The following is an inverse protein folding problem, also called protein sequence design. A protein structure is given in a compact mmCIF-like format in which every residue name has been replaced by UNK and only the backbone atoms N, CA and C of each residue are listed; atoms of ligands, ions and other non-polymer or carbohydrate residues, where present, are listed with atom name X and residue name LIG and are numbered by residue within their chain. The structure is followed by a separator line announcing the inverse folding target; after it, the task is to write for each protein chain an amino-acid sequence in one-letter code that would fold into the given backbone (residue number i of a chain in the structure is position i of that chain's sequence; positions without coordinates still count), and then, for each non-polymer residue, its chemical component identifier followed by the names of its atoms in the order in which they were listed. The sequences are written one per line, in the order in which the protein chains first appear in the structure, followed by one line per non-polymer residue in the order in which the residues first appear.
data_IF_621284556766
#
_entry.id   IF_621284556766
#
_cell.length_a   1.000
_cell.length_b   1.000
_cell.length_c   1.000
_cell.angle_alpha   90.00
_cell.angle_beta   90.00
_cell.angle_gamma   90.00
#
_symmetry.space_group_name_H-M   'P 1'
#
loop_
_entity.id
_entity.type
_entity.pdbx_description
1 polymer ?
#
# COMPACT_ATOMS: atom_id res chain seq x y z
N UNK A 1 8.71 12.23 -16.16
CA UNK A 1 8.19 13.66 -16.91
C UNK A 1 7.45 14.15 -17.36
N UNK A 2 6.66 12.81 -18.12
CA UNK A 2 5.79 12.86 -18.96
C UNK A 2 4.19 13.14 -18.68
N UNK A 3 4.28 13.47 -17.11
CA UNK A 3 2.78 14.63 -16.28
C UNK A 3 3.04 15.74 -16.43
N UNK A 4 4.32 16.22 -16.76
CA UNK A 4 4.54 17.84 -17.15
C UNK A 4 3.43 18.02 -18.42
N UNK A 5 3.42 17.48 -19.38
CA UNK A 5 2.08 17.73 -20.29
C UNK A 5 0.80 18.79 -19.60
N UNK A 6 0.64 18.01 -18.26
CA UNK A 6 -0.68 18.59 -17.86
C UNK A 6 -0.36 19.92 -16.89
N UNK A 7 0.89 20.18 -17.14
CA UNK A 7 1.45 21.43 -16.33
C UNK A 7 1.92 22.77 -17.64
N UNK A 8 1.93 22.02 -18.69
CA UNK A 8 2.30 22.93 -19.67
C UNK A 8 1.47 24.10 -20.00
N UNK A 9 0.45 23.98 -20.51
CA UNK A 9 -0.52 25.61 -20.69
C UNK A 9 -0.48 26.38 -19.50
N UNK A 10 -0.32 26.13 -18.54
CA UNK A 10 -0.16 27.08 -17.04
C UNK A 10 0.88 27.39 -17.08
N UNK A 11 1.90 27.10 -17.63
CA UNK A 11 3.53 27.66 -17.67
C UNK A 11 4.19 27.00 -16.56
N UNK A 12 3.57 26.17 -15.70
CA UNK A 12 4.18 25.96 -14.53
C UNK A 12 4.92 24.63 -14.52
N UNK A 13 6.52 25.50 -14.73
CA UNK A 13 7.69 24.28 -14.98
C UNK A 13 8.55 24.05 -14.32
N UNK A 14 8.27 24.79 -13.39
CA UNK A 14 9.24 25.09 -11.68
C UNK A 14 8.54 24.02 -10.70
N UNK A 15 8.65 22.65 -11.16
CA UNK A 15 8.12 21.57 -10.36
C UNK A 15 9.20 20.37 -10.11
N UNK A 16 9.36 20.77 -8.34
CA UNK A 16 10.66 19.80 -8.18
C UNK A 16 10.09 17.94 -7.95
N UNK A 17 10.94 16.74 -8.39
CA UNK A 17 10.36 15.68 -8.11
C UNK A 17 10.87 15.13 -9.34
N UNK A 18 11.00 13.57 -9.40
CA UNK A 18 11.13 12.90 -10.55
C UNK A 18 10.61 11.26 -10.22
N UNK A 19 10.97 10.30 -10.94
CA UNK A 19 10.55 8.92 -10.53
C UNK A 19 11.52 8.17 -9.32
N UNK A 20 10.47 7.57 -8.33
CA UNK A 20 11.33 6.96 -7.74
C UNK A 20 10.90 5.42 -7.14
N UNK A 21 12.22 4.33 -7.50
CA UNK A 21 11.82 2.91 -7.73
C UNK A 21 12.44 1.95 -6.54
N UNK A 22 11.98 1.23 -5.77
CA UNK A 22 12.05 0.00 -5.29
C UNK A 22 10.99 -0.96 -5.24
N UNK A 23 10.54 -1.59 -6.31
CA UNK A 23 9.42 -2.21 -6.14
C UNK A 23 8.41 -1.81 -5.64
N UNK A 24 7.10 -2.37 -4.78
CA UNK A 24 6.40 -1.75 -4.90
C UNK A 24 6.25 -0.49 -3.64
N UNK A 25 7.55 -0.06 -3.11
CA UNK A 25 7.74 0.71 -1.89
C UNK A 25 8.09 2.34 -2.12
N UNK A 26 8.05 2.64 -3.71
CA UNK A 26 8.75 3.53 -4.62
C UNK A 26 7.33 4.66 -4.04
N UNK A 27 6.08 4.56 -3.84
CA UNK A 27 4.83 5.65 -3.72
C UNK A 27 5.62 5.99 -2.24
N UNK A 28 5.69 4.68 -1.24
CA UNK A 28 6.23 5.47 0.05
C UNK A 28 7.18 5.85 0.27
N UNK A 29 8.26 5.91 -0.34
CA UNK A 29 9.60 6.71 -1.12
C UNK A 29 9.14 8.12 -1.66
N UNK A 30 8.14 8.33 -2.25
CA UNK A 30 7.51 9.66 -2.55
C UNK A 30 6.73 10.36 -1.68
N UNK A 31 6.15 9.54 -0.97
CA UNK A 31 5.24 10.36 0.11
C UNK A 31 6.20 10.82 1.15
N UNK A 32 6.95 10.38 1.23
CA UNK A 32 7.95 10.70 2.60
C UNK A 32 8.74 12.19 2.27
N UNK A 33 9.57 11.86 0.55
CA UNK A 33 9.91 12.60 -0.15
C UNK A 33 9.59 14.31 0.32
N UNK A 34 8.43 13.93 -0.76
CA UNK A 34 7.03 14.91 -0.91
C UNK A 34 6.78 15.80 1.00
N UNK A 35 6.42 14.96 2.14
CA UNK A 35 6.37 15.42 3.22
C UNK A 35 7.77 16.33 3.28
N UNK A 36 9.25 15.43 3.57
CA UNK A 36 10.39 16.10 4.06
C UNK A 36 10.44 17.33 3.09
N UNK A 37 9.99 17.97 2.01
CA UNK A 37 9.91 18.88 1.32
C UNK A 37 9.20 19.97 1.86
N UNK A 38 7.89 19.77 2.22
CA UNK A 38 6.88 20.17 2.38
C UNK A 38 7.50 21.03 3.88
N UNK A 39 8.28 20.14 4.63
CA UNK A 39 8.60 20.63 5.96
C UNK A 39 10.15 20.95 5.51
N UNK A 40 10.63 21.32 4.95
CA UNK A 40 12.12 21.83 4.66
C UNK A 40 12.40 23.37 4.18
N UNK A 41 13.08 23.76 4.69
CA UNK A 41 13.59 25.26 4.13
C UNK A 41 13.47 25.60 2.52
N UNK A 42 13.35 24.62 1.21
CA UNK A 42 12.85 24.96 0.18
C UNK A 42 11.49 24.82 0.20
N UNK A 43 10.47 24.81 0.65
CA UNK A 43 9.41 24.59 0.73
C UNK A 43 8.80 26.05 0.40
N UNK A 44 8.16 26.80 -0.88
CA UNK A 44 7.76 27.58 -1.32
C UNK A 44 5.72 28.04 -1.14
N UNK A 45 5.37 27.15 -0.47
CA UNK A 45 3.94 26.97 0.08
C UNK A 45 2.81 26.39 -0.86
N UNK A 46 3.23 25.71 -1.90
CA UNK A 46 2.98 24.91 -3.47
C UNK A 46 2.76 23.91 -2.15
N UNK A 47 1.80 23.09 -2.93
CA UNK A 47 1.17 21.58 -2.63
C UNK A 47 2.88 20.68 -3.21
N UNK A 48 2.60 19.47 -2.71
CA UNK A 48 3.46 18.19 -3.23
C UNK A 48 2.42 17.24 -4.02
N UNK A 49 2.29 16.78 -5.27
CA UNK A 49 1.66 16.14 -5.76
C UNK A 49 2.61 14.03 -5.55
N UNK A 50 2.49 13.57 -5.32
CA UNK A 50 2.57 12.54 -4.48
C UNK A 50 1.64 11.38 -6.05
N UNK A 51 2.54 10.42 -7.14
CA UNK A 51 1.84 9.55 -8.23
C UNK A 51 2.21 8.47 -7.82
N UNK A 52 1.36 7.39 -7.31
CA UNK A 52 2.34 5.67 -7.83
C UNK A 52 1.42 5.53 -8.64
N UNK A 53 1.75 4.40 -9.28
CA UNK A 53 0.69 3.33 -10.68
C UNK A 53 1.67 2.58 -10.97
N UNK A 54 0.99 1.21 -10.96
CA UNK A 54 1.97 -0.01 -11.59
C UNK A 54 0.59 -0.69 -12.63
N UNK A 55 1.21 -1.77 -13.64
CA UNK A 55 0.64 -2.69 -14.04
C UNK A 55 0.82 -3.91 -13.47
N UNK A 56 0.60 -4.97 -12.62
CA UNK A 56 1.26 -5.57 -12.21
C UNK A 56 1.06 -6.85 -12.98
N UNK A 57 1.40 -7.74 -13.88
CA UNK A 57 1.88 -8.81 -14.48
C UNK A 57 2.55 -9.53 -14.15
N UNK A 58 2.03 -11.03 -14.08
CA UNK A 58 3.11 -12.70 -14.04
C UNK A 58 2.55 -13.46 -15.59
N UNK A 59 3.40 -14.31 -15.53
CA UNK A 59 3.82 -15.15 -16.51
C UNK A 59 2.95 -16.33 -15.91
N UNK A 60 2.18 -17.43 -16.55
CA UNK A 60 1.14 -18.24 -16.85
C UNK A 60 1.93 -19.34 -15.16
N UNK A 61 1.01 -19.45 -14.42
CA UNK A 61 1.48 -20.40 -13.26
C UNK A 61 0.70 -19.34 -12.37
N UNK A 62 0.90 -19.64 -10.65
CA UNK A 62 0.45 -19.47 -9.67
C UNK A 62 0.22 -18.22 -8.99
N UNK A 63 1.28 -17.40 -9.72
CA UNK A 63 1.27 -15.53 -9.47
C UNK A 63 0.17 -15.22 -10.00
N UNK A 64 -0.01 -15.05 -10.99
CA UNK A 64 -0.72 -14.74 -12.30
C UNK A 64 -2.12 -14.41 -11.73
N UNK A 65 -2.79 -15.06 -11.02
CA UNK A 65 -4.22 -14.44 -9.58
C UNK A 65 -3.98 -13.28 -8.78
N UNK A 66 -2.57 -13.01 -8.58
CA UNK A 66 -2.84 -12.25 -7.70
C UNK A 66 -1.59 -10.82 -8.47
N UNK A 67 -2.23 -10.63 -9.63
CA UNK A 67 -1.97 -9.53 -10.24
C UNK A 67 -2.73 -8.25 -10.19
N UNK A 68 -2.84 -7.58 -10.82
CA UNK A 68 -3.57 -5.97 -10.49
C UNK A 68 -2.59 -4.99 -11.73
N UNK A 69 -4.08 -3.46 -10.98
CA UNK A 69 -3.38 -2.83 -11.92
C UNK A 69 -4.22 -0.81 -11.54
N UNK A 70 -3.32 0.05 -11.36
CA UNK A 70 -3.99 0.60 -10.92
C UNK A 70 -2.73 1.85 -10.23
N UNK A 71 -3.43 3.13 -10.33
CA UNK A 71 -2.53 4.24 -9.80
C UNK A 71 -3.75 4.93 -8.60
N UNK A 72 -2.53 5.80 -7.47
CA UNK A 72 -2.88 6.71 -6.79
C UNK A 72 -2.10 8.33 -6.86
N UNK A 73 -2.95 8.73 -6.37
CA UNK A 73 -2.46 10.25 -6.45
C UNK A 73 -3.01 11.15 -5.55
N UNK A 74 -1.90 11.43 -4.42
CA UNK A 74 -2.51 12.36 -3.16
C UNK A 74 -1.81 13.76 -3.20
N UNK A 75 -2.24 14.36 -2.82
CA UNK A 75 -2.63 15.92 -2.25
C UNK A 75 -1.58 15.89 -1.38
N UNK A 76 -0.19 16.43 -0.88
CA UNK A 76 0.13 16.58 0.60
C UNK A 76 0.65 18.00 0.50
N UNK A 77 -0.17 18.40 1.53
CA UNK A 77 0.24 20.16 2.24
C UNK A 77 0.01 19.93 3.91
N UNK A 78 0.35 21.45 4.18
CA UNK A 78 -0.02 21.66 5.86
C UNK A 78 -1.80 21.35 5.73
N UNK A 79 -2.22 21.05 7.68
CA UNK A 79 -3.11 21.45 8.26
C UNK A 79 -3.85 20.16 7.22
N UNK A 80 -3.30 19.05 7.39
CA UNK A 80 -4.19 17.90 6.26
C UNK A 80 -5.04 16.92 7.15
N UNK A 81 -6.19 16.71 7.05
CA UNK A 81 -6.86 16.04 7.70
C UNK A 81 -6.44 14.21 7.95
N UNK A 82 -5.11 14.19 7.33
CA UNK A 82 -4.37 12.78 7.66
C UNK A 82 -3.09 12.85 8.19
N UNK A 83 -2.65 13.55 9.01
CA UNK A 83 -1.25 14.15 9.28
C UNK A 83 -0.21 12.91 9.70
N UNK A 84 0.66 12.88 9.15
CA UNK A 84 2.18 11.95 8.81
C UNK A 84 2.40 12.33 10.49
N UNK A 85 2.26 11.38 11.43
CA UNK A 85 3.15 11.75 12.76
C UNK A 85 4.30 11.25 12.59
N UNK A 86 5.16 12.60 13.16
CA UNK A 86 6.48 13.26 12.90
C UNK A 86 7.27 12.14 13.59
N UNK A 87 8.52 11.72 13.22
CA UNK A 87 9.62 11.05 13.85
C UNK A 87 9.15 9.48 13.78
N UNK A 88 7.87 8.92 13.33
CA UNK A 88 7.32 7.83 13.90
C UNK A 88 7.50 6.89 12.53
N UNK A 89 9.12 6.60 11.79
CA UNK A 89 8.97 5.76 10.60
C UNK A 89 9.82 4.77 11.19
N UNK A 90 9.27 3.25 11.38
CA UNK A 90 9.84 2.37 11.83
C UNK A 90 10.78 1.76 9.98
N UNK A 91 12.01 2.36 9.55
CA UNK A 91 12.21 1.56 8.41
C UNK A 91 13.20 0.02 8.53
N UNK A 92 12.93 -0.96 7.25
CA UNK A 92 14.33 -1.70 7.57
C UNK A 92 14.51 -1.75 5.54
N UNK A 93 15.50 -2.19 5.75
CA UNK A 93 16.17 -2.54 4.10
C UNK A 93 17.69 -3.48 4.36
N UNK A 94 17.44 -4.28 3.37
CA UNK A 94 18.18 -5.64 3.23
C UNK A 94 18.54 -6.14 1.55
N UNK A 95 19.45 -6.03 1.45
CA UNK A 95 19.57 -7.59 0.09
C UNK A 95 18.62 -8.31 0.11
N UNK A 96 18.11 -8.51 -0.90
CA UNK A 96 17.15 -9.78 -0.65
C UNK A 96 17.09 -10.36 -2.53
N UNK A 97 17.01 -11.62 -3.05
CA UNK A 97 16.38 -11.59 -4.35
C UNK A 97 15.23 -12.67 -4.11
N UNK A 98 13.89 -11.67 -3.28
CA UNK A 98 13.03 -12.66 -3.31
C UNK A 98 12.10 -12.08 -4.41
N UNK A 99 11.59 -10.89 -5.17
CA UNK A 99 11.22 -10.73 -6.28
C UNK A 99 11.95 -9.48 -7.01
N UNK A 100 12.17 -9.50 -8.37
CA UNK A 100 13.07 -8.55 -8.95
C UNK A 100 13.19 -8.92 -10.29
N UNK A 101 13.26 -7.96 -11.41
CA UNK A 101 12.79 -7.46 -12.77
C UNK A 101 14.43 -7.73 -13.44
N UNK A 102 15.75 -8.89 -13.83
CA UNK A 102 16.68 -8.67 -14.81
C UNK A 102 16.43 -8.75 -15.56
N UNK A 103 15.35 -9.14 -15.93
CA UNK A 103 15.12 -9.24 -17.57
C UNK A 103 14.44 -8.24 -18.27
N UNK A 104 15.04 -7.75 -18.44
CA UNK A 104 14.97 -5.91 -18.91
C UNK A 104 13.92 -6.12 -20.45
N UNK A 105 14.35 -7.23 -21.31
CA UNK A 105 13.28 -8.07 -22.03
C UNK A 105 11.68 -8.92 -21.94
N UNK A 106 11.99 -8.83 -20.70
CA UNK A 106 10.51 -9.18 -20.02
C UNK A 106 9.79 -8.51 -19.42
N UNK A 107 8.53 -8.18 -19.23
CA UNK A 107 7.46 -7.36 -18.05
C UNK A 107 7.82 -8.22 -16.89
N UNK A 108 7.46 -9.45 -16.77
CA UNK A 108 7.34 -10.24 -15.87
C UNK A 108 8.74 -10.51 -15.19
N UNK A 109 8.20 -10.95 -13.55
CA UNK A 109 9.33 -10.94 -12.71
C UNK A 109 9.90 -12.32 -12.36
N UNK A 110 11.08 -12.44 -11.76
CA UNK A 110 11.75 -13.44 -11.41
C UNK A 110 11.20 -13.33 -9.54
N UNK A 111 10.49 -14.62 -9.45
CA UNK A 111 9.59 -15.10 -8.02
C UNK A 111 10.12 -15.97 -7.26
N UNK A 112 10.62 -15.49 -5.92
CA UNK A 112 10.85 -16.88 -5.22
C UNK A 112 9.54 -16.67 -4.15
N UNK A 113 8.59 -17.05 -4.49
CA UNK A 113 7.31 -17.31 -3.72
C UNK A 113 7.28 -17.76 -2.30
N UNK A 114 8.07 -18.41 -1.82
CA UNK A 114 8.47 -18.64 -0.27
C UNK A 114 9.17 -17.61 0.35
N UNK A 115 10.25 -17.59 -0.45
CA UNK A 115 11.22 -16.53 -0.03
C UNK A 115 10.75 -15.23 0.40
N UNK A 116 9.95 -14.66 -0.82
CA UNK A 116 8.74 -13.56 -0.60
C UNK A 116 8.09 -13.24 0.52
N UNK A 117 7.42 -14.26 0.89
CA UNK A 117 6.17 -14.30 2.01
C UNK A 117 7.35 -14.08 3.12
N UNK A 118 8.47 -14.82 3.45
CA UNK A 118 9.07 -14.79 4.66
C UNK A 118 10.09 -13.37 4.97
N UNK A 119 10.54 -12.68 3.81
CA UNK A 119 11.04 -11.50 3.25
C UNK A 119 10.38 -10.41 3.96
N UNK A 120 8.92 -10.31 3.48
CA UNK A 120 7.49 -9.61 3.58
C UNK A 120 7.05 -9.49 5.29
N UNK A 121 7.11 -11.06 6.06
CA UNK A 121 6.62 -11.06 7.19
C UNK A 121 7.98 -10.73 8.49
N UNK A 122 9.54 -11.21 8.08
CA UNK A 122 10.71 -10.25 8.75
C UNK A 122 10.77 -8.43 8.32
N UNK A 123 10.55 -8.08 7.40
CA UNK A 123 10.40 -7.11 7.19
C UNK A 123 9.14 -6.08 7.96
N UNK A 124 8.38 -6.31 8.10
CA UNK A 124 7.03 -6.27 8.98
C UNK A 124 7.79 -6.43 10.63
N UNK A 125 8.58 -7.39 11.09
CA UNK A 125 8.64 -8.14 12.08
C UNK A 125 10.08 -6.56 12.56
N UNK A 126 10.53 -5.99 11.71
CA UNK A 126 11.71 -5.38 12.01
C UNK A 126 11.08 -3.59 11.85
N UNK A 127 10.11 -3.48 11.00
CA UNK A 127 9.65 -1.84 10.84
C UNK A 127 9.03 -1.91 12.12
N UNK A 128 8.16 -2.93 12.63
CA UNK A 128 7.31 -2.96 13.73
C UNK A 128 7.83 -2.42 15.14
N UNK A 129 8.85 -3.43 15.23
CA UNK A 129 9.98 -3.27 16.22
C UNK A 129 10.43 -1.70 16.37
N UNK A 130 11.32 -1.11 15.21
CA UNK A 130 11.68 -0.07 15.10
C UNK A 130 10.75 0.90 15.22
N UNK A 131 9.42 1.10 14.66
CA UNK A 131 8.38 1.82 15.27
C UNK A 131 8.37 1.76 16.39
N UNK A 132 7.79 0.97 17.00
CA UNK A 132 7.63 0.68 18.43
C UNK A 132 8.24 1.28 19.50
N UNK A 133 9.41 1.61 19.21
CA UNK A 133 10.40 1.83 20.29
C UNK A 133 10.24 3.37 19.69
N UNK A 134 10.38 3.75 18.91
CA UNK A 134 10.62 5.65 18.46
C UNK A 134 8.82 6.08 19.17
N UNK A 135 8.08 5.42 19.20
CA UNK A 135 6.29 5.71 19.99
C UNK A 135 6.69 5.48 21.15
N UNK A 136 7.19 4.24 21.72
CA UNK A 136 7.26 3.86 23.06
C UNK A 136 8.55 5.64 23.75
N UNK A 137 9.76 5.86 22.76
CA UNK A 137 10.50 6.90 23.29
C UNK A 137 9.53 8.40 23.41
N UNK A 138 9.09 8.45 22.34
CA UNK A 138 8.41 9.97 22.29
C UNK A 138 7.06 10.02 23.89
N UNK A 139 6.49 8.79 24.08
CA UNK A 139 5.43 8.74 25.06
C UNK A 139 6.39 8.72 26.59
N UNK A 140 7.57 8.14 26.48
CA UNK A 140 8.35 8.27 27.88
C UNK A 140 8.60 9.86 27.97
N UNK A 141 8.97 10.49 27.14
CA UNK A 141 9.70 11.87 27.19
C UNK A 141 8.29 12.57 27.53
N UNK A 142 6.91 12.01 26.91
CA UNK A 142 5.60 12.91 27.38
C UNK A 142 5.44 12.06 28.84
N UNK A 143 5.58 11.77 29.50
CA UNK A 143 5.57 10.82 30.84
C UNK A 143 4.45 9.58 30.80
N UNK A 144 4.22 9.10 29.59
CA UNK A 144 3.42 7.98 29.35
C UNK A 144 4.74 6.42 29.48
N UNK A 145 4.61 6.05 30.34
CA UNK A 145 5.35 4.71 30.81
C UNK A 145 4.21 3.17 30.45
N UNK A 146 4.15 2.56 29.31
CA UNK A 146 3.69 2.03 28.59
C UNK A 146 4.54 1.16 27.75
N UNK A 147 3.77 0.10 27.06
CA UNK A 147 4.31 -0.67 25.75
C UNK A 147 3.39 -0.17 24.76
N UNK A 148 3.97 -0.16 23.50
CA UNK A 148 2.86 0.70 22.45
C UNK A 148 2.51 -1.64 22.03
N UNK A 149 1.75 -1.38 21.50
CA UNK A 149 0.66 -2.63 20.71
C UNK A 149 0.08 -2.31 19.62
N UNK A 150 -0.82 -3.29 19.24
CA UNK A 150 -2.09 -3.61 18.06
C UNK A 150 -2.96 -3.02 18.77
N UNK A 151 -3.15 -2.54 19.98
CA UNK A 151 -4.50 -1.68 20.71
C UNK A 151 -4.05 -0.12 20.61
N UNK A 152 -2.90 -0.07 20.35
CA UNK A 152 -3.01 1.91 19.95
C UNK A 152 -3.03 1.96 18.52
N UNK A 153 -3.40 1.39 17.61
CA UNK A 153 -4.15 1.51 16.09
C UNK A 153 -5.47 1.06 16.37
N UNK A 154 -6.36 2.50 15.81
CA UNK A 154 -7.68 2.29 15.37
C UNK A 154 -7.42 1.42 14.40
N UNK A 155 -7.19 1.69 13.33
CA UNK A 155 -6.94 0.97 11.67
C UNK A 155 -5.69 0.74 11.66
N UNK A 156 -5.05 -0.40 11.24
CA UNK A 156 -3.91 -0.53 10.31
C UNK A 156 -4.15 -1.43 8.80
N UNK A 157 -3.32 -1.08 8.06
CA UNK A 157 -2.83 -0.82 6.65
C UNK A 157 -2.03 -1.38 6.08
N UNK A 158 -1.86 -2.44 5.06
CA UNK A 158 -0.86 -2.79 4.63
C UNK A 158 -0.69 -3.12 3.11
N UNK A 159 0.32 -2.89 2.75
CA UNK A 159 0.43 -3.55 1.25
C UNK A 159 -0.05 -4.89 0.92
N UNK A 160 -0.71 -4.98 -0.01
CA UNK A 160 -1.64 -6.10 -0.28
C UNK A 160 -0.91 -6.78 -1.31
N UNK A 161 -0.26 -7.48 -1.35
CA UNK A 161 0.03 -8.57 -2.68
C UNK A 161 -1.29 -9.57 -2.54
N UNK A 162 -1.65 -10.05 -1.71
CA UNK A 162 -2.94 -10.49 -1.60
C UNK A 162 -4.15 -10.47 -0.38
N UNK A 163 -5.25 -10.78 -0.13
CA UNK A 163 -5.79 -10.48 1.32
C UNK A 163 -5.03 -11.13 2.06
N UNK A 164 -4.78 -12.95 1.49
CA UNK A 164 -4.54 -14.06 2.76
C UNK A 164 -3.62 -13.20 3.67
N UNK A 165 -2.48 -12.88 3.01
CA UNK A 165 -0.94 -12.23 3.47
C UNK A 165 -1.52 -11.11 4.49
N UNK A 166 -2.13 -10.36 4.24
CA UNK A 166 -2.57 -9.33 5.24
C UNK A 166 -3.37 -9.69 6.48
N UNK A 167 -4.16 -11.07 6.32
CA UNK A 167 -4.59 -11.57 7.82
C UNK A 167 -3.16 -12.76 8.33
N UNK A 168 -2.48 -13.04 7.58
CA UNK A 168 -1.45 -13.69 8.60
C UNK A 168 -0.65 -12.03 9.05
N UNK A 169 -0.41 -11.23 8.47
CA UNK A 169 0.42 -10.29 8.72
C UNK A 169 0.06 -9.60 10.05
N UNK A 170 -1.56 -9.66 10.34
CA UNK A 170 -2.05 -8.88 11.92
C UNK A 170 -1.97 -10.06 12.93
N UNK A 171 -2.16 -11.44 12.30
CA UNK A 171 -1.64 -12.46 13.15
C UNK A 171 0.26 -12.64 13.58
N UNK A 172 1.09 -11.91 12.48
CA UNK A 172 2.04 -11.71 13.19
C UNK A 172 2.63 -10.55 13.81
N UNK A 173 1.51 -9.54 13.60
CA UNK A 173 1.93 -8.17 15.19
C UNK A 173 1.47 -9.10 16.16
N UNK A 174 0.51 -9.90 16.03
CA UNK A 174 -0.39 -10.20 17.67
C UNK A 174 1.00 -10.96 17.98
N UNK A 175 2.14 -11.92 17.16
CA UNK A 175 2.75 -12.50 18.00
C UNK A 175 4.10 -11.42 18.34
N UNK A 176 4.14 -10.82 17.88
CA UNK A 176 5.12 -9.67 18.51
C UNK A 176 4.79 -9.01 20.11
N UNK A 177 3.71 -8.84 19.87
CA UNK A 177 3.12 -7.80 21.12
C UNK A 177 3.23 -9.47 21.85
N UNK A 178 2.42 -10.75 21.67
CA UNK A 178 3.12 -11.33 22.84
C UNK A 178 4.61 -11.73 23.12
N UNK A 179 5.25 -11.81 22.02
CA UNK A 179 6.45 -11.92 22.38
C UNK A 179 7.15 -11.47 23.28
N UNK A 180 6.95 -9.78 22.89
CA UNK A 180 7.29 -8.60 23.77
C UNK A 180 6.52 -8.72 25.28
N UNK A 181 6.10 -9.33 25.47
CA UNK A 181 4.97 -8.74 26.65
C UNK A 181 5.71 -9.59 27.51
N UNK A 182 6.08 -9.45 28.54
CA UNK A 182 6.84 -9.99 29.57
C UNK A 182 6.08 -10.80 30.37
N UNK A 183 5.04 -10.66 30.91
CA UNK A 183 4.07 -11.89 31.13
C UNK A 183 2.47 -11.67 30.44
N UNK A 184 2.03 -12.28 29.17
CA UNK A 184 0.88 -12.13 28.34
C UNK A 184 0.33 -13.06 29.22
N UNK A 185 -1.48 -12.41 29.32
CA UNK A 185 -2.67 -13.46 29.96
C UNK A 185 -2.64 -14.63 28.68
N UNK A 186 -2.21 -15.54 29.66
CA UNK A 186 -2.27 -17.10 28.48
C UNK A 186 -3.40 -17.63 29.07
N UNK A 187 -3.80 -17.47 30.39
CA UNK A 187 -4.98 -18.29 30.99
C UNK A 187 -6.33 -17.57 30.61
N UNK A 188 -6.56 -16.70 30.36
CA UNK A 188 -8.09 -15.73 29.71
C UNK A 188 -7.41 -14.55 29.11
N UNK A 189 -8.02 -13.72 28.15
CA UNK A 189 -7.85 -12.58 27.04
C UNK A 189 -7.32 -13.01 25.94
N UNK A 190 -6.54 -11.91 25.36
CA UNK A 190 -5.83 -12.10 23.74
C UNK A 190 -5.04 -13.05 23.82
N UNK A 191 -4.86 -13.09 24.87
CA UNK A 191 -3.16 -14.43 24.12
C UNK A 191 -3.72 -16.22 24.87
N UNK A 192 -5.50 -16.42 25.40
CA UNK A 192 -5.64 -17.57 25.69
C UNK A 192 -5.11 -19.03 24.89
N UNK A 193 -4.70 -19.61 25.35
CA UNK A 193 -4.21 -21.07 24.77
C UNK A 193 -2.81 -20.89 23.80
N UNK A 194 -2.27 -19.70 24.08
CA UNK A 194 -0.92 -19.02 23.45
C UNK A 194 0.53 -19.90 24.20
N UNK A 195 0.42 -20.51 25.40
CA UNK A 195 1.36 -20.53 26.38
C UNK A 195 2.60 -21.46 25.84
N UNK A 196 2.02 -22.39 25.19
CA UNK A 196 3.15 -23.05 23.69
C UNK A 196 4.30 -22.25 23.17
N UNK A 197 3.46 -21.27 22.56
CA UNK A 197 4.46 -20.41 21.73
C UNK A 197 5.41 -19.46 22.30
N UNK A 198 5.24 -19.45 24.02
CA UNK A 198 6.59 -18.40 24.99
C UNK A 198 7.66 -18.41 24.41
N UNK A 199 8.42 -19.52 24.24
CA UNK A 199 9.63 -19.78 23.76
C UNK A 199 10.61 -18.98 22.50
N UNK A 200 9.61 -19.40 21.44
CA UNK A 200 9.52 -19.59 20.30
C UNK A 200 10.31 -18.15 20.02
N UNK A 201 11.22 -17.81 18.92
CA UNK A 201 11.60 -16.55 18.38
C UNK A 201 11.02 -16.49 16.78
N UNK A 202 11.06 -14.64 16.22
CA UNK A 202 10.38 -14.86 15.52
C UNK A 202 10.86 -15.21 14.05
N UNK A 203 12.29 -15.38 14.06
CA UNK A 203 12.83 -15.81 12.93
C UNK A 203 12.52 -17.72 12.63
N UNK A 204 12.20 -17.88 13.66
CA UNK A 204 12.17 -19.45 14.03
C UNK A 204 10.57 -20.20 12.88
N UNK A 205 9.59 -18.74 13.06
CA UNK A 205 8.07 -19.19 12.83
C UNK A 205 8.04 -18.53 11.51
N UNK A 206 8.73 -17.92 10.39
CA UNK A 206 7.81 -17.73 9.21
C UNK A 206 7.75 -18.67 8.68
N UNK A 207 7.79 -20.22 9.06
CA UNK A 207 7.14 -20.97 8.13
C UNK A 207 6.13 -21.42 8.87
N UNK A 208 5.92 -21.97 10.14
CA UNK A 208 5.44 -22.77 11.06
C UNK A 208 3.79 -22.47 10.83
N UNK A 209 3.17 -23.88 9.86
CA UNK A 209 1.86 -23.54 9.81
C UNK A 209 1.22 -23.46 11.26
N UNK A 210 2.13 -24.11 12.43
CA UNK A 210 0.96 -23.86 13.92
C UNK A 210 0.92 -22.38 14.05
N UNK A 211 1.99 -22.09 14.52
CA UNK A 211 2.05 -20.24 14.71
C UNK A 211 1.22 -19.46 13.69
N UNK A 212 1.30 -19.89 12.61
CA UNK A 212 0.26 -19.05 11.64
C UNK A 212 -0.98 -19.67 12.14
N UNK A 213 -1.29 -20.79 12.31
CA UNK A 213 -3.02 -21.14 12.28
C UNK A 213 -3.14 -20.11 14.06
N UNK A 214 -2.92 -20.61 14.92
CA UNK A 214 -3.02 -20.07 16.20
C UNK A 214 -2.93 -18.38 16.58
N UNK A 215 -1.94 -17.81 15.56
CA UNK A 215 -1.94 -16.39 15.78
C UNK A 215 -2.74 -15.70 14.68
N UNK A 216 -3.63 -15.63 13.84
CA UNK A 216 -4.87 -15.63 13.19
C UNK A 216 -5.80 -15.90 13.54
N UNK A 217 -6.54 -17.37 14.51
CA UNK A 217 -6.98 -17.64 14.98
C UNK A 217 -7.49 -16.36 16.59
N UNK A 218 -6.13 -16.08 17.03
CA UNK A 218 -6.29 -15.75 18.22
C UNK A 218 -6.40 -13.44 18.00
N UNK A 219 -5.87 -13.54 16.57
CA UNK A 219 -6.59 -12.22 16.26
C UNK A 219 -7.33 -11.79 15.32
N UNK A 220 -8.53 -13.14 14.85
CA UNK A 220 -9.54 -12.47 14.00
C UNK A 220 -10.20 -11.67 14.10
N UNK A 221 -10.71 -11.40 15.30
CA UNK A 221 -11.57 -10.11 15.93
C UNK A 221 -10.36 -8.51 15.81
N UNK A 222 -9.47 -8.63 16.06
CA UNK A 222 -8.59 -7.59 15.75
C UNK A 222 -8.20 -7.32 13.75
N UNK A 223 -8.08 -8.12 13.12
CA UNK A 223 -8.12 -8.06 11.73
C UNK A 223 -9.83 -7.72 11.36
N UNK A 224 -11.04 -8.35 11.93
CA UNK A 224 -11.86 -7.75 10.97
C UNK A 224 -12.49 -6.48 11.78
N UNK A 225 -12.01 -5.92 12.62
CA UNK A 225 -12.34 -4.27 13.08
C UNK A 225 -10.89 -3.11 12.67
N UNK A 226 -9.58 -3.68 12.62
CA UNK A 226 -8.86 -2.60 11.79
C UNK A 226 -8.25 -2.60 11.03
N UNK A 227 -8.85 -3.90 9.98
CA UNK A 227 -7.83 -4.59 8.69
C UNK A 227 -8.74 -4.59 7.59
N UNK A 228 -9.87 -5.94 7.82
CA UNK A 228 -10.35 -5.85 6.75
C UNK A 228 -11.57 -4.69 6.46
N UNK A 229 -12.03 -3.58 6.51
CA UNK A 229 -12.15 -2.22 5.89
C UNK A 229 -11.12 -1.85 5.24
N UNK A 230 -9.79 -2.03 5.33
CA UNK A 230 -8.97 -1.68 4.07
C UNK A 230 -8.87 -2.48 3.12
N UNK A 231 -9.56 -3.57 3.03
CA UNK A 231 -9.65 -4.68 1.79
C UNK A 231 -9.81 -4.60 0.57
N UNK A 232 -11.20 -3.84 0.71
CA UNK A 232 -12.24 -3.60 -0.75
C UNK A 232 -11.64 -3.55 -2.04
N UNK A 233 -11.03 -2.51 -1.73
CA UNK A 233 -9.99 -2.55 -3.46
C UNK A 233 -9.34 -3.42 -3.94
N UNK A 234 -8.60 -3.97 -2.87
CA UNK A 234 -7.59 -5.01 -3.35
C UNK A 234 -7.70 -6.88 -3.73
N UNK A 235 -9.52 -7.06 -3.02
CA UNK A 235 -10.00 -7.91 -2.66
C UNK A 235 -10.74 -8.03 -4.17
N UNK A 236 -11.16 -6.82 -4.55
CA UNK A 236 -11.84 -6.70 -5.89
C UNK A 236 -11.06 -6.21 -7.11
N UNK A 237 -9.84 -6.08 -7.04
CA UNK A 237 -8.66 -5.14 -7.83
C UNK A 237 -7.78 -5.88 -8.26
N UNK A 238 -6.98 -7.02 -6.97
CA UNK A 238 -5.93 -7.55 -6.92
C UNK A 238 -4.58 -6.38 -6.68
N UNK A 239 -3.45 -7.16 -6.92
CA UNK A 239 -2.14 -6.06 -6.29
C UNK A 239 -1.85 -5.43 -7.05
N UNK A 240 -1.57 -4.31 -6.93
CA UNK A 240 -1.25 -2.60 -7.82
C UNK A 240 -0.20 -2.33 -7.89
N UNK A 241 0.75 -3.21 -7.13
CA UNK A 241 2.31 -2.91 -6.56
C UNK A 241 2.20 -1.43 -5.56
N UNK A 242 3.00 -0.19 -6.45
CA UNK A 242 2.90 0.83 -5.36
C UNK A 242 1.88 1.43 -4.65
N UNK A 243 0.54 1.19 -5.55
CA UNK A 243 -0.41 1.92 -4.81
C UNK A 243 -1.38 1.70 -4.11
N UNK A 244 -0.53 -0.33 -4.12
CA UNK A 244 -1.68 -0.84 -3.26
C UNK A 244 -2.20 -0.83 -1.40
N UNK A 245 -0.79 -0.27 -0.74
CA UNK A 245 -1.25 -0.16 0.14
C UNK A 245 -2.40 1.51 0.65
N UNK A 246 -1.77 2.81 -0.38
CA UNK A 246 -2.72 3.39 -0.59
C UNK A 246 -4.37 3.37 -1.17
N UNK A 247 -4.17 1.94 -1.90
CA UNK A 247 -5.73 1.44 -2.41
C UNK A 247 -6.21 0.80 -1.02
N UNK A 248 -5.58 0.44 -0.11
CA UNK A 248 -6.07 0.01 0.94
C UNK A 248 -6.40 0.86 2.39
N UNK A 249 -6.05 2.67 2.14
CA UNK A 249 -6.15 3.98 2.65
C UNK A 249 -7.43 4.12 1.85
N UNK A 250 -7.79 4.08 0.74
CA UNK A 250 -9.27 4.50 0.32
C UNK A 250 -10.08 3.85 0.30
N UNK A 251 -9.71 2.45 0.59
CA UNK A 251 -10.44 1.33 1.22
C UNK A 251 -11.17 1.44 2.29
N UNK A 252 -10.42 2.00 3.06
CA UNK A 252 -11.06 2.73 5.00
C UNK A 252 -11.55 3.65 4.47
N UNK A 253 -10.92 4.66 3.79
CA UNK A 253 -11.76 5.84 4.09
C UNK A 253 -12.96 5.84 3.56
N UNK A 254 -13.78 4.83 2.68
CA UNK A 254 -14.84 4.06 1.75
C UNK A 254 -15.53 3.88 2.35
N UNK A 255 -15.32 3.00 3.45
CA UNK A 255 -15.77 2.44 4.40
C UNK A 255 -16.29 2.61 5.93
N UNK A 256 -15.59 3.93 6.02
CA UNK A 256 -15.79 4.16 7.23
C UNK A 256 -16.24 5.96 7.24
N UNK A 257 -17.11 6.23 7.96
CA UNK A 257 -17.82 8.10 8.48
C UNK A 257 -16.62 8.76 8.63
N UNK A 258 -16.34 9.98 8.50
CA UNK A 258 -15.68 10.95 9.32
C UNK A 258 -15.36 11.09 10.47
N UNK A 259 -16.75 10.53 11.66
CA UNK A 259 -16.65 10.86 13.06
C UNK A 259 -16.05 9.22 13.03
N UNK A 260 -15.99 8.35 12.35
CA UNK A 260 -15.44 7.01 13.05
C UNK A 260 -14.13 7.22 13.16
N UNK A 261 -13.62 8.24 12.20
CA UNK A 261 -11.81 8.22 12.16
C UNK A 261 -11.45 8.81 12.93
N UNK A 262 -11.98 9.70 13.27
CA UNK A 262 -11.88 11.13 13.93
C UNK A 262 -10.93 11.02 15.38
N UNK A 263 -9.82 11.63 15.29
CA UNK A 263 -8.87 11.49 16.04
C UNK A 263 -8.09 10.32 16.35
N UNK A 264 -7.92 9.45 15.43
CA UNK A 264 -7.69 8.00 15.45
C UNK A 264 -6.22 7.91 14.58
N UNK A 265 -5.35 6.04 14.88
CA UNK A 265 -4.45 6.39 14.17
C UNK A 265 -4.26 5.05 13.40
N UNK A 266 -4.34 5.38 12.15
CA UNK A 266 -4.03 4.39 11.25
C UNK A 266 -2.54 4.14 10.79
N UNK A 267 -2.16 2.57 11.69
CA UNK A 267 -1.08 2.48 11.08
C UNK A 267 -0.90 1.81 9.67
N UNK A 268 0.41 2.11 9.31
CA UNK A 268 0.56 1.86 7.66
C UNK A 268 1.88 0.71 7.35
N UNK A 269 1.89 -0.16 6.94
CA UNK A 269 3.06 -1.00 6.06
C UNK A 269 2.93 -0.96 4.92
N UNK A 270 4.21 -0.56 4.49
CA UNK A 270 4.62 -0.38 3.17
C UNK A 270 5.64 -1.44 3.14
N UNK A 271 5.82 -2.42 1.80
CA UNK A 271 6.75 -3.13 1.55
C UNK A 271 7.14 -3.35 -0.09
N UNK A 272 8.34 -3.32 -0.43
CA UNK A 272 8.98 -3.88 -1.57
C UNK A 272 9.99 -4.53 -1.79
N UNK A 273 9.89 -5.76 -2.51
CA UNK A 273 10.74 -6.43 -2.35
C UNK A 273 12.36 -5.73 -3.08
N UNK A 274 12.98 -7.02 -2.80
CA UNK A 274 14.68 -6.11 -2.57
C UNK A 274 15.70 -6.28 -1.73
N UNK A 275 15.29 -5.83 -0.49
CA UNK A 275 13.98 -5.19 -0.25
C UNK A 275 13.94 -3.84 0.44
N UNK A 276 12.93 -3.18 0.65
CA UNK A 276 12.95 -2.04 1.41
C UNK A 276 11.65 -2.10 2.14
N UNK A 277 11.24 -1.65 3.35
CA UNK A 277 10.28 -1.67 3.80
C UNK A 277 9.97 -0.32 4.79
N UNK A 278 8.27 -0.24 5.33
CA UNK A 278 8.92 1.34 6.03
C UNK A 278 7.33 0.72 7.15
N UNK A 279 6.91 0.61 8.77
CA UNK A 279 5.68 0.78 9.57
C UNK A 279 6.23 2.23 9.54
N UNK A 280 4.46 3.06 9.17
CA UNK A 280 4.76 4.38 9.97
C UNK A 280 3.11 4.50 10.26
N UNK A 281 2.62 5.82 10.69
CA UNK A 281 0.91 6.35 10.83
C UNK A 281 0.73 7.52 10.71
N UNK A 282 -0.43 7.58 10.49
CA UNK A 282 -1.19 8.73 10.46
C UNK A 282 -1.83 9.32 11.63
N UNK A 283 -2.22 10.40 11.93
CA UNK A 283 -2.77 10.76 13.01
C UNK A 283 -4.21 11.40 12.15
N UNK A 284 -5.76 11.09 12.40
CA UNK A 284 -6.87 11.70 11.78
C UNK A 284 -6.60 12.35 12.46
N UNK A 285 -7.39 14.11 11.75
CA UNK A 285 -7.88 14.77 12.46
C UNK A 285 -9.02 14.51 13.38
N UNK A 286 -8.72 15.51 14.32
CA UNK A 286 -10.75 15.53 15.37
C UNK A 286 -11.78 16.52 14.76
N UNK A 287 -11.46 17.14 13.87
CA UNK A 287 -12.87 18.48 13.06
C UNK A 287 -13.19 16.64 11.77
N UNK A 288 -14.27 16.58 12.38
CA UNK A 288 -15.33 15.75 11.12
C UNK A 288 -16.73 16.56 11.17
N UNK A 289 -17.13 17.68 11.42
CA UNK A 289 -17.78 18.57 10.99
C UNK A 289 -18.16 18.22 9.14
N UNK A 290 -19.41 18.10 8.95
CA UNK A 290 -19.66 18.42 7.91
C UNK A 290 -19.08 19.66 6.73
N UNK A 291 -18.78 19.04 6.20
CA UNK A 291 -17.53 20.16 5.03
C UNK A 291 -16.49 20.42 5.40
N UNK A 292 -16.34 19.62 6.50
CA UNK A 292 -14.65 19.92 7.09
C UNK A 292 -13.34 19.15 5.98
N UNK A 293 -12.57 19.16 6.32
CA UNK A 293 -11.29 18.47 5.10
C UNK A 293 -11.27 17.12 5.23
N UNK A 294 -11.54 16.29 6.40
CA UNK A 294 -11.85 15.18 6.95
C UNK A 294 -13.38 14.40 6.19
N UNK A 295 -13.95 14.90 6.04
CA UNK A 295 -15.55 14.82 5.73
C UNK A 295 -15.35 14.87 3.93
N UNK A 296 -14.39 15.96 3.17
CA UNK A 296 -14.42 15.82 2.13
C UNK A 296 -13.50 15.03 1.64
N UNK A 297 -12.44 14.56 2.31
CA UNK A 297 -11.85 13.38 1.71
C UNK A 297 -12.37 11.98 2.30
N UNK A 298 -13.20 11.96 3.06
CA UNK A 298 -14.07 10.47 3.08
C UNK A 298 -15.44 10.72 1.93
N UNK A 299 -15.64 11.63 1.80
CA UNK A 299 -16.96 11.92 0.74
C UNK A 299 -16.43 11.87 -0.53
N UNK A 300 -15.51 12.45 -0.80
CA UNK A 300 -14.63 11.86 -1.89
C UNK A 300 -14.08 10.36 -2.23
N UNK A 301 -14.45 9.24 -1.75
CA UNK A 301 -14.11 7.83 -2.10
C UNK A 301 -15.22 7.43 -1.42
N UNK A 302 -16.97 7.91 -1.45
CA UNK A 302 -17.77 7.05 -0.81
C UNK A 302 -18.35 6.21 -1.69
N UNK A 303 -17.79 6.52 -3.14
CA UNK A 303 -18.74 6.15 -4.56
C UNK A 303 -17.72 5.26 -4.94
N UNK A 304 -16.48 5.13 -4.24
CA UNK A 304 -15.73 3.34 -4.77
C UNK A 304 -16.48 2.31 -5.09
N UNK A 305 -17.26 1.64 -4.01
CA UNK A 305 -17.72 0.19 -3.97
C UNK A 305 -18.67 0.12 -5.66
N UNK A 306 -19.19 1.39 -6.10
CA UNK A 306 -20.18 1.89 -7.33
C UNK A 306 -19.19 1.63 -8.21
N UNK A 307 -18.04 2.47 -7.61
CA UNK A 307 -17.20 2.83 -9.35
C UNK A 307 -16.42 1.18 -9.51
N UNK A 308 -16.21 0.14 -8.52
CA UNK A 308 -15.82 -1.01 -8.93
C UNK A 308 -16.80 -1.94 -9.28
N UNK A 309 -17.97 -1.73 -8.92
CA UNK A 309 -19.37 -2.42 -9.19
C UNK A 309 -19.49 -2.35 -11.09
N UNK A 310 -19.32 -1.27 -11.58
CA UNK A 310 -19.15 -0.36 -12.98
C UNK A 310 -18.21 -1.01 -13.92
N UNK A 311 -17.62 -2.13 -13.48
CA UNK A 311 -16.47 -2.10 -14.04
C UNK A 311 -17.01 -3.49 -15.24
N UNK A 312 -16.61 -4.05 -16.44
CA UNK A 312 -16.67 -4.29 -17.22
C UNK A 312 -16.31 -6.07 -17.14
N UNK A 313 -17.10 -7.63 -16.82
CA UNK A 313 -16.56 -8.48 -16.45
C UNK A 313 -16.18 -8.94 -17.81
N UNK A 314 -14.61 -9.86 -17.86
CA UNK A 314 -13.97 -10.44 -19.16
C UNK A 314 -13.99 -11.31 -18.91
N UNK A 315 -14.61 -12.65 -19.86
CA UNK A 315 -13.96 -13.86 -19.62
C UNK A 315 -12.71 -14.26 -19.78
N UNK A 316 -12.07 -15.50 -18.61
CA UNK A 316 -10.86 -15.86 -18.60
C UNK A 316 -9.99 -16.25 -19.89
N UNK A 317 -10.65 -16.51 -20.72
CA UNK A 317 -10.07 -16.66 -22.17
C UNK A 317 -9.73 -15.17 -22.70
N UNK A 318 -10.69 -14.70 -22.96
CA UNK A 318 -10.16 -13.22 -23.37
C UNK A 318 -9.39 -12.28 -22.77
N UNK A 319 -9.21 -12.52 -21.27
CA UNK A 319 -8.22 -11.83 -20.53
C UNK A 319 -6.93 -12.01 -20.68
N UNK A 320 -6.58 -13.93 -21.12
CA UNK A 320 -5.33 -14.61 -21.29
C UNK A 320 -5.01 -14.16 -22.99
N UNK A 321 -6.03 -13.77 -24.09
CA UNK A 321 -5.64 -13.21 -25.11
C UNK A 321 -4.56 -11.87 -24.70
N UNK A 322 -5.58 -10.63 -24.12
CA UNK A 322 -5.12 -9.40 -23.60
C UNK A 322 -3.69 -9.94 -23.06
N UNK A 323 -3.86 -10.65 -22.76
CA UNK A 323 -2.42 -11.11 -21.51
C UNK A 323 -1.18 -11.17 -22.46
N UNK A 324 -1.52 -12.07 -23.86
CA UNK A 324 -0.71 -12.58 -24.88
C UNK A 324 -0.16 -11.35 -25.33
N UNK A 325 -1.28 -10.30 -25.91
CA UNK A 325 -1.05 -9.24 -26.27
C UNK A 325 0.06 -8.54 -26.02
N UNK A 326 -0.04 -8.43 -24.89
CA UNK A 326 0.30 -7.28 -23.85
C UNK A 326 2.14 -7.82 -24.05
N UNK A 327 2.34 -8.97 -23.91
CA UNK A 327 3.66 -9.53 -24.30
C UNK A 327 4.10 -9.46 -25.65
N UNK A 328 3.49 -10.00 -26.78
CA UNK A 328 4.12 -9.66 -27.80
C UNK A 328 4.15 -8.17 -28.15
N UNK A 329 3.53 -6.91 -28.42
CA UNK A 329 3.45 -5.58 -28.19
C UNK A 329 4.57 -4.82 -27.41
N UNK A 330 5.41 -5.43 -26.24
CA UNK A 330 6.04 -4.94 -24.93
C UNK A 330 7.21 -4.20 -25.74
N UNK A 331 7.39 -4.50 -26.60
CA UNK A 331 8.97 -3.78 -27.43
C UNK A 331 8.54 -3.08 -28.52
N UNK A 332 7.35 -3.45 -29.35
CA UNK A 332 7.18 -3.09 -30.70
C UNK A 332 7.21 -1.54 -30.49
N UNK A 333 7.58 -1.24 -31.75
CA UNK A 333 7.51 0.34 -32.01
C UNK A 333 6.82 0.29 -33.50
N UNK A 334 6.52 1.51 -33.87
CA UNK A 334 5.63 1.85 -34.80
C UNK A 334 4.12 1.53 -34.74
N UNK A 335 3.81 1.03 -33.65
CA UNK A 335 2.32 0.76 -32.98
C UNK A 335 1.35 1.32 -32.86
N UNK A 336 0.06 0.79 -33.05
CA UNK A 336 -1.44 1.94 -32.34
C UNK A 336 -2.19 0.65 -31.44
N UNK A 337 -2.09 1.18 -30.44
CA UNK A 337 -3.15 0.27 -29.70
C UNK A 337 -4.46 -0.43 -30.63
N UNK A 338 -4.94 -1.17 -30.34
CA UNK A 338 -5.81 -2.04 -30.89
C UNK A 338 -7.12 -1.97 -29.88
N UNK A 339 -7.44 -1.32 -28.70
CA UNK A 339 -8.37 -1.65 -27.43
C UNK A 339 -9.26 -0.55 -27.69
N UNK A 340 -10.75 -0.97 -27.61
CA UNK A 340 -12.05 -0.24 -27.92
C UNK A 340 -11.75 1.20 -26.55
N UNK A 341 -12.07 2.08 -27.10
CA UNK A 341 -12.22 3.22 -26.36
C UNK A 341 -13.23 3.68 -25.57
N UNK A 342 -14.25 2.87 -26.23
CA UNK A 342 -16.04 3.03 -25.55
C UNK A 342 -15.50 2.19 -24.35
N UNK A 343 -14.72 1.40 -23.79
CA UNK A 343 -14.54 0.35 -22.54
C UNK A 343 -13.71 1.64 -21.73
N UNK A 344 -13.60 2.49 -21.64
CA UNK A 344 -12.77 2.88 -21.14
C UNK A 344 -13.44 3.90 -20.06
N UNK A 345 -13.41 4.31 -18.73
CA UNK A 345 -14.00 4.95 -17.74
C UNK A 345 -13.93 6.43 -18.51
N UNK A 346 -14.83 7.14 -18.60
CA UNK A 346 -14.91 8.88 -18.85
C UNK A 346 -13.74 9.41 -18.02
N UNK A 347 -13.24 10.56 -19.11
CA UNK A 347 -11.81 11.55 -18.74
C UNK A 347 -10.56 10.25 -18.53
N UNK A 348 -10.52 9.17 -18.90
CA UNK A 348 -9.12 8.47 -19.02
C UNK A 348 -8.28 8.80 -20.28
N UNK A 349 -7.13 9.25 -19.78
CA UNK A 349 -6.06 8.69 -20.60
C UNK A 349 -5.63 7.38 -21.28
N UNK A 350 -5.31 7.64 -22.55
CA UNK A 350 -5.06 6.27 -22.87
C UNK A 350 -3.63 6.48 -24.17
N UNK A 351 -3.14 5.16 -24.40
CA UNK A 351 -2.01 5.31 -25.35
C UNK A 351 -2.60 5.50 -26.81
N UNK A 352 -2.33 6.28 -27.67
CA UNK A 352 -2.79 6.37 -29.07
C UNK A 352 -1.73 6.17 -30.24
N UNK A 353 -0.77 5.62 -30.09
CA UNK A 353 0.86 5.45 -30.36
C UNK A 353 1.79 5.25 -30.20
N UNK A 354 3.00 4.32 -30.62
CA UNK A 354 4.16 4.47 -30.17
C UNK A 354 4.99 4.56 -31.91
N UNK A 355 5.35 5.93 -31.89
CA UNK A 355 6.56 6.02 -33.03
C UNK A 355 7.81 5.03 -33.56
N UNK A 356 8.34 5.22 -34.49
CA UNK A 356 9.68 4.13 -35.09
C UNK A 356 10.40 4.64 -33.72
N UNK A 357 10.75 5.79 -33.23
CA UNK A 357 11.56 5.66 -32.45
C UNK A 357 10.87 5.84 -30.51
N UNK A 358 9.82 5.32 -30.54
CA UNK A 358 9.74 4.66 -29.28
C UNK A 358 8.79 5.96 -28.53
N UNK A 359 8.29 6.61 -29.04
CA UNK A 359 7.70 8.13 -28.68
C UNK A 359 6.03 7.98 -28.73
N UNK A 360 6.04 8.19 -27.34
CA UNK A 360 4.69 7.73 -27.14
C UNK A 360 3.41 9.15 -26.80
N UNK A 361 2.28 8.50 -27.59
CA UNK A 361 1.30 9.75 -27.67
C UNK A 361 0.04 9.20 -26.82
N UNK A 362 -0.85 9.77 -26.34
CA UNK A 362 -1.63 10.08 -25.31
C UNK A 362 -2.71 10.92 -25.79
N UNK A 363 -4.03 10.26 -25.43
CA UNK A 363 -5.59 11.27 -25.79
C UNK A 363 -6.23 11.24 -24.54
N UNK A 364 -7.30 11.58 -24.18
CA UNK A 364 -8.38 11.76 -23.08
C UNK A 364 -9.57 11.43 -23.92
N UNK A 365 -10.17 10.46 -23.28
CA UNK A 365 -11.81 10.34 -23.34
C UNK A 365 -12.60 11.35 -22.84
N UNK A 366 -13.91 11.79 -23.21
CA UNK A 366 -13.96 12.78 -22.82
C UNK A 366 -14.81 12.63 -21.40
N UNK A 367 -15.37 13.30 -20.72
CA UNK A 367 -15.74 13.31 -19.31
C UNK A 367 -17.24 13.00 -19.52
#
# INVERSE_FOLDING_TARGET
TVLMQLFHDSGNTDVEGIDTTNACYGGTASLFNAAAWVESSAWDGRYAVVVCGDIAVYATGNARPTGGAGAIAMLVGPNAPLVLERGLRGTHMEHAYDFYKPDLSSEYPVVDGQLSIQCYLRALDRCYAVYRRKAESQWQQAGVQRPFTLDDFKYIIFHTPFCKLVQKSVGRLMLNDFLASPNPDTAAGLYKGLQTFRGLKLEDTYTSKEVEKAFQAASQDIFNQKTKPSLLLSSRNGNMYTPSMYGCLASLLAQSSARDLAGSRIGAFSYGSGLAASMFSFRVSQDAAPGSPLDKLVSSLADLPARLDSRKRVAPQDFAEIMKQREETHHLADHAPHGSQADLFPGTWYLTRVDSKYRRQYARKPI
#
